data_IF_132503109964
#
_entry.id   IF_132503109964
#
_cell.length_a   1.000
_cell.length_b   1.000
_cell.length_c   1.000
_cell.angle_alpha   90.00
_cell.angle_beta   90.00
_cell.angle_gamma   90.00
#
_symmetry.space_group_name_H-M   'P 1'
#
loop_
_entity.id
_entity.type
_entity.pdbx_description
1 polymer ?
#
# COMPACT_ATOMS: atom_id res chain seq x y z
N UNK A 1 8.65 -13.57 5.20
CA UNK A 1 7.23 -14.08 4.41
C UNK A 1 7.31 -13.14 3.27
N UNK A 2 6.30 -13.02 2.61
CA UNK A 2 6.10 -12.32 1.63
C UNK A 2 4.30 -12.20 0.93
N UNK A 3 3.78 -11.07 1.19
CA UNK A 3 3.19 -10.47 0.88
C UNK A 3 3.10 -9.36 -0.20
N UNK A 4 1.81 -9.64 -1.22
CA UNK A 4 1.39 -8.55 -2.54
C UNK A 4 -0.12 -8.06 -1.99
N UNK A 5 -0.17 -6.87 -1.55
CA UNK A 5 -1.55 -6.60 -2.13
C UNK A 5 -2.04 -5.63 -2.70
N UNK A 6 -2.83 -6.10 -3.81
CA UNK A 6 -3.25 -5.87 -5.21
C UNK A 6 -4.08 -4.82 -4.55
N UNK A 7 -4.43 -3.29 -4.90
CA UNK A 7 -5.31 -2.29 -4.96
C UNK A 7 -6.21 -1.96 -6.41
N UNK A 8 -7.23 -2.32 -5.60
CA UNK A 8 -8.64 -1.60 -6.66
C UNK A 8 -9.28 -0.57 -6.50
N UNK A 9 -9.92 0.29 -7.19
CA UNK A 9 -11.00 1.56 -6.99
C UNK A 9 -12.20 0.97 -6.10
N UNK A 10 -12.62 -0.41 -6.92
CA UNK A 10 -13.86 -0.57 -6.74
C UNK A 10 -13.98 -2.49 -5.98
N UNK A 11 -14.15 -2.30 -4.77
CA UNK A 11 -14.28 -3.72 -4.46
C UNK A 11 -15.33 -4.92 -4.94
N UNK A 12 -16.17 -4.39 -5.78
CA UNK A 12 -17.00 -5.15 -6.11
C UNK A 12 -17.08 -5.73 -7.56
N UNK A 13 -16.67 -4.48 -8.69
CA UNK A 13 -16.26 -4.32 -9.87
C UNK A 13 -14.82 -4.85 -10.20
N UNK A 14 -14.24 -4.51 -9.00
CA UNK A 14 -12.45 -4.62 -9.72
C UNK A 14 -12.68 -3.50 -10.70
N UNK A 15 -13.07 -2.51 -10.47
CA UNK A 15 -12.21 -1.66 -10.91
C UNK A 15 -10.72 -0.76 -10.71
N UNK A 16 -10.05 -0.74 -11.69
CA UNK A 16 -8.48 -1.03 -11.58
C UNK A 16 -8.32 1.23 -11.48
N UNK A 17 -7.16 1.34 -11.11
CA UNK A 17 -7.47 2.83 -10.90
C UNK A 17 -6.41 3.53 -12.87
N UNK A 18 -6.47 4.42 -13.35
CA UNK A 18 -6.03 4.64 -14.51
C UNK A 18 -4.37 5.11 -14.05
N UNK A 19 -4.00 4.99 -15.04
CA UNK A 19 -2.37 5.50 -15.09
C UNK A 19 -2.07 6.37 -14.35
N UNK A 20 -2.89 7.87 -14.84
CA UNK A 20 -2.47 8.98 -14.06
C UNK A 20 -2.81 9.00 -12.58
N UNK A 21 -4.07 8.10 -12.19
CA UNK A 21 -4.12 8.01 -10.69
C UNK A 21 -3.13 7.38 -10.14
N UNK A 22 -2.49 5.95 -10.76
CA UNK A 22 -1.76 5.55 -9.93
C UNK A 22 -0.34 5.93 -9.68
N UNK A 23 0.03 6.86 -11.10
CA UNK A 23 1.05 7.48 -10.45
C UNK A 23 1.01 8.68 -9.42
N UNK A 24 0.42 9.41 -9.54
CA UNK A 24 -0.20 10.14 -8.30
C UNK A 24 -0.48 9.83 -7.00
N UNK A 25 -1.35 8.60 -7.08
CA UNK A 25 -1.74 7.75 -5.46
C UNK A 25 0.04 6.85 -5.28
N UNK A 26 0.55 6.39 -5.95
CA UNK A 26 1.83 5.36 -5.59
C UNK A 26 2.90 6.42 -5.60
N UNK A 27 3.52 7.07 -6.35
CA UNK A 27 4.68 7.78 -6.25
C UNK A 27 4.58 9.36 -5.59
N UNK A 28 3.55 10.07 -6.15
CA UNK A 28 2.84 11.17 -5.25
C UNK A 28 2.68 11.13 -3.72
N UNK A 29 1.98 10.23 -2.99
CA UNK A 29 1.68 9.78 -2.08
C UNK A 29 2.57 8.64 -1.38
N UNK A 30 1.73 7.98 -1.59
CA UNK A 30 2.14 6.55 -0.89
C UNK A 30 2.99 6.32 -0.66
N UNK A 31 4.32 5.53 -1.64
CA UNK A 31 5.65 5.39 -1.17
C UNK A 31 6.36 6.72 0.20
N UNK A 32 5.84 7.52 0.45
CA UNK A 32 6.73 8.39 1.07
C UNK A 32 5.50 8.55 2.36
N UNK A 33 4.65 8.53 2.53
CA UNK A 33 3.42 8.15 3.23
C UNK A 33 3.65 7.07 4.15
N UNK A 34 3.89 6.13 3.76
CA UNK A 34 4.21 4.72 4.36
C UNK A 34 5.37 4.56 5.28
N UNK A 35 6.95 5.73 4.34
CA UNK A 35 8.33 5.43 4.84
C UNK A 35 8.09 6.48 6.31
N UNK A 36 7.57 7.78 6.00
CA UNK A 36 7.12 8.70 7.04
C UNK A 36 6.48 8.02 8.39
N UNK A 37 5.62 7.38 8.41
CA UNK A 37 4.83 6.28 9.10
C UNK A 37 5.96 5.14 9.48
N UNK A 38 7.12 4.88 9.47
CA UNK A 38 7.67 4.09 9.52
C UNK A 38 7.44 2.58 9.14
N UNK A 39 6.48 2.46 7.78
CA UNK A 39 6.64 1.50 7.21
C UNK A 39 7.82 1.69 5.82
N UNK A 40 8.86 0.68 6.12
CA UNK A 40 9.45 0.65 4.69
C UNK A 40 9.25 0.06 3.79
N UNK A 41 8.20 -0.54 3.12
CA UNK A 41 8.13 -1.38 1.82
C UNK A 41 7.72 -0.53 0.69
N UNK A 42 7.53 -1.42 -0.39
CA UNK A 42 7.46 -1.41 -2.17
C UNK A 42 6.37 -1.17 -1.94
N UNK A 43 5.81 0.24 -3.05
CA UNK A 43 4.74 0.72 -3.63
C UNK A 43 5.09 0.30 -5.16
N UNK A 44 4.44 0.24 -6.15
CA UNK A 44 4.62 -0.32 -7.65
C UNK A 44 3.76 -0.01 -8.68
N UNK A 45 3.94 0.11 -9.63
CA UNK A 45 2.83 0.31 -10.41
C UNK A 45 3.18 -0.57 -11.75
N UNK A 46 3.97 -1.45 -11.89
CA UNK A 46 4.68 -2.17 -13.14
C UNK A 46 3.34 -3.27 -13.41
N UNK A 47 2.44 -2.73 -13.88
CA UNK A 47 0.79 -4.05 -13.85
C UNK A 47 -0.20 -3.08 -12.84
N UNK A 48 -0.52 -3.40 -12.07
CA UNK A 48 -1.74 -3.27 -11.20
C UNK A 48 -0.62 -2.65 -10.15
N UNK A 49 -1.43 -1.84 -9.39
CA UNK A 49 -1.09 -0.81 -8.23
C UNK A 49 -0.61 -1.98 -6.99
N UNK A 50 0.48 -2.44 -6.71
CA UNK A 50 0.46 -3.22 -5.69
C UNK A 50 1.37 -2.63 -4.48
N UNK A 51 1.16 -2.72 -3.15
CA UNK A 51 1.73 -2.88 -2.05
C UNK A 51 2.59 -4.14 -1.95
N UNK A 52 3.87 -4.24 -2.07
CA UNK A 52 4.72 -5.52 -1.33
C UNK A 52 5.28 -5.62 0.03
N UNK A 53 4.93 -6.31 0.63
CA UNK A 53 5.45 -6.01 2.33
C UNK A 53 6.75 -8.10 1.91
N UNK A 54 7.60 -7.46 2.63
CA UNK A 54 8.69 -8.59 3.15
C UNK A 54 9.24 -8.44 4.37
N UNK A 55 8.19 -9.42 5.06
CA UNK A 55 9.18 -9.17 6.86
C UNK A 55 9.77 -10.17 7.36
N UNK A 56 10.78 -9.94 8.07
CA UNK A 56 11.53 -10.98 8.42
C UNK A 56 10.51 -12.10 9.20
N UNK A 57 11.47 -13.04 9.08
CA UNK A 57 11.10 -14.52 8.99
C UNK A 57 10.94 -14.89 11.10
N UNK A 58 11.78 -13.67 11.78
CA UNK A 58 11.45 -13.73 13.15
C UNK A 58 10.22 -12.99 13.38
N UNK A 59 9.48 -12.16 12.75
CA UNK A 59 8.60 -11.22 13.07
C UNK A 59 7.68 -12.05 13.80
N UNK A 60 7.21 -11.15 15.28
CA UNK A 60 5.76 -12.13 15.39
C UNK A 60 4.30 -11.20 15.21
N UNK A 61 3.16 -11.46 16.03
CA UNK A 61 1.98 -11.02 15.38
C UNK A 61 2.22 -9.69 16.09
N UNK A 62 2.85 -8.78 17.08
CA UNK A 62 2.72 -7.70 17.23
C UNK A 62 3.19 -6.86 16.03
N UNK A 63 4.16 -7.00 15.28
CA UNK A 63 4.81 -6.38 13.92
C UNK A 63 4.01 -6.82 13.26
N UNK A 64 2.57 -7.63 13.01
CA UNK A 64 1.95 -7.42 11.48
C UNK A 64 0.74 -6.67 12.31
N UNK A 65 0.66 -6.60 13.75
CA UNK A 65 -0.66 -5.64 13.94
C UNK A 65 0.29 -4.49 13.51
N UNK A 66 1.11 -3.76 14.13
CA UNK A 66 1.76 -2.36 13.46
C UNK A 66 1.71 -2.22 12.09
N UNK A 67 2.44 -3.32 11.03
CA UNK A 67 2.30 -3.11 9.66
C UNK A 67 0.81 -2.80 9.17
N UNK A 68 -0.52 -3.59 9.91
CA UNK A 68 -1.83 -3.12 9.65
C UNK A 68 -2.01 -1.99 9.78
N UNK A 69 -1.59 -1.81 11.00
CA UNK A 69 -2.08 -0.44 11.61
C UNK A 69 -1.36 1.05 10.83
N UNK A 70 -0.70 1.12 10.17
CA UNK A 70 0.05 2.12 9.66
C UNK A 70 -0.34 1.84 8.12
N UNK A 71 -0.48 0.39 7.31
CA UNK A 71 -1.12 0.18 6.18
C UNK A 71 -2.49 1.20 6.18
N UNK A 72 -3.39 0.49 6.84
CA UNK A 72 -4.63 1.15 7.72
C UNK A 72 -4.99 2.93 7.62
N UNK A 73 -4.09 3.17 8.21
CA UNK A 73 -4.07 4.64 8.16
C UNK A 73 -3.94 5.45 7.34
N UNK A 74 -2.34 4.95 6.16
CA UNK A 74 -2.13 5.48 4.61
C UNK A 74 -3.11 5.27 4.16
N UNK A 75 -3.67 4.30 4.03
CA UNK A 75 -4.51 3.93 2.76
C UNK A 75 -6.26 4.45 2.78
N UNK A 76 -6.50 4.88 4.16
CA UNK A 76 -7.57 5.54 4.41
C UNK A 76 -7.34 6.93 4.09
N UNK A 77 -6.34 7.94 4.34
CA UNK A 77 -5.71 9.18 3.88
C UNK A 77 -5.26 8.71 2.46
N UNK A 78 -5.09 8.29 2.01
CA UNK A 78 -4.89 7.70 0.00
C UNK A 78 -6.09 8.04 -0.50
N UNK A 79 -7.40 7.88 0.21
CA UNK A 79 -8.31 8.52 -0.73
C UNK A 79 -9.18 9.42 -0.81
N UNK A 80 -8.34 10.42 0.15
CA UNK A 80 -8.47 11.79 -0.17
C UNK A 80 -7.63 12.46 -1.09
N UNK A 81 -7.10 11.47 -1.64
CA UNK A 81 -6.19 11.98 -3.46
C UNK A 81 -6.35 11.87 -4.27
N UNK A 82 -7.61 10.89 -4.47
CA UNK A 82 -7.66 9.91 -5.98
C UNK A 82 -9.09 10.94 -5.85
#
# INVERSE_FOLDING_TARGET
FFYGIEMVKDKTTKETFTDDESERLLRGFLSKALYDAGLYCRADDRGDPVIQLSPPLICDQSHFDEMEQILRAVLTEAWTHI
#
